data_IF_996380521739
#
_entry.id   IF_996380521739
#
_cell.length_a   1.000
_cell.length_b   1.000
_cell.length_c   1.000
_cell.angle_alpha   90.00
_cell.angle_beta   90.00
_cell.angle_gamma   90.00
#
_symmetry.space_group_name_H-M   'P 1'
#
loop_
_entity.id
_entity.type
_entity.pdbx_description
1 polymer ?
#
# COMPACT_ATOMS: atom_id res chain seq x y z
N UNK A 1 42.74 4.59 14.54
CA UNK A 1 41.96 3.46 14.52
C UNK A 1 40.47 3.74 15.25
N UNK A 2 39.63 3.35 14.19
CA UNK A 2 38.22 3.74 14.33
C UNK A 2 37.84 2.67 15.99
N UNK A 3 37.28 3.40 16.79
CA UNK A 3 36.57 2.64 18.15
C UNK A 3 35.58 2.15 17.85
N UNK A 4 35.03 0.92 17.36
CA UNK A 4 34.18 0.41 17.53
C UNK A 4 33.39 0.05 18.71
N UNK A 5 33.85 0.62 20.30
CA UNK A 5 33.68 -0.38 21.06
C UNK A 5 31.92 0.52 21.40
N UNK A 6 31.23 1.26 20.81
CA UNK A 6 29.88 1.85 20.80
C UNK A 6 29.06 1.53 19.59
N UNK A 7 29.32 0.38 19.00
CA UNK A 7 29.05 0.00 17.31
C UNK A 7 27.56 -0.96 18.60
N UNK A 8 26.54 -0.33 17.66
CA UNK A 8 25.19 -0.50 17.61
C UNK A 8 25.07 -1.31 16.87
N UNK A 9 24.55 -3.09 17.08
CA UNK A 9 23.77 -3.84 15.78
C UNK A 9 22.27 -4.33 16.38
N UNK A 10 21.21 -3.93 15.42
CA UNK A 10 20.14 -4.16 16.34
C UNK A 10 19.13 -5.43 14.92
N UNK A 11 18.74 -5.77 16.23
CA UNK A 11 17.39 -6.54 14.78
C UNK A 11 16.47 -5.34 14.04
N UNK A 12 15.67 -5.91 12.89
CA UNK A 12 14.90 -4.82 12.27
C UNK A 12 13.98 -4.33 12.84
N UNK A 13 12.93 -5.46 13.90
CA UNK A 13 11.99 -4.71 14.59
C UNK A 13 12.16 -4.31 15.68
N UNK A 14 13.48 -4.29 16.46
CA UNK A 14 14.11 -3.12 17.30
C UNK A 14 14.38 -2.09 16.94
N UNK A 15 15.09 -2.37 15.91
CA UNK A 15 15.63 -0.77 15.01
C UNK A 15 14.55 0.60 14.66
N UNK A 16 13.48 -0.50 14.26
CA UNK A 16 12.26 0.22 13.24
C UNK A 16 11.58 1.11 15.16
N UNK A 17 11.38 0.15 15.94
CA UNK A 17 10.43 0.52 17.25
C UNK A 17 11.07 1.18 18.30
N UNK A 18 11.93 1.17 18.27
CA UNK A 18 13.22 2.20 18.51
C UNK A 18 13.06 3.71 18.45
N UNK A 19 12.93 3.60 16.50
CA UNK A 19 13.69 4.82 15.72
C UNK A 19 11.93 5.60 15.99
N UNK A 20 10.80 4.64 15.88
CA UNK A 20 9.47 4.92 15.86
C UNK A 20 8.89 5.81 17.12
N UNK A 21 9.76 5.25 18.45
CA UNK A 21 9.77 5.65 19.24
C UNK A 21 10.21 7.27 19.56
N UNK A 22 11.03 7.09 18.99
CA UNK A 22 12.24 8.15 19.35
C UNK A 22 11.44 9.36 18.53
N UNK A 23 10.74 9.27 16.87
CA UNK A 23 10.12 10.57 16.11
C UNK A 23 9.21 10.87 17.12
N UNK A 24 8.33 10.51 17.77
CA UNK A 24 7.25 11.03 18.61
C UNK A 24 6.49 11.72 17.11
N UNK A 25 6.33 11.11 16.17
CA UNK A 25 4.96 11.81 14.88
C UNK A 25 3.95 12.35 15.87
N UNK A 26 3.57 14.10 15.60
CA UNK A 26 2.31 14.65 16.16
C UNK A 26 1.91 14.69 14.16
N UNK A 27 0.92 14.13 13.85
CA UNK A 27 0.27 14.60 12.74
C UNK A 27 -0.47 15.11 12.34
N UNK A 28 -0.50 16.39 11.51
CA UNK A 28 -1.41 17.29 11.98
C UNK A 28 -2.63 16.93 10.60
N UNK A 29 -3.61 17.62 11.24
CA UNK A 29 -4.88 17.20 10.08
C UNK A 29 -5.38 18.25 9.16
N UNK A 30 -6.10 17.84 7.97
CA UNK A 30 -6.22 18.71 6.95
C UNK A 30 -7.71 18.34 6.53
N UNK A 31 -8.29 19.16 6.09
CA UNK A 31 -9.85 18.87 5.46
C UNK A 31 -9.11 19.14 4.09
N UNK A 32 -9.83 18.32 2.70
CA UNK A 32 -9.40 18.33 1.38
C UNK A 32 -11.02 18.19 0.81
N UNK A 33 -11.31 18.47 -0.43
CA UNK A 33 -11.88 17.83 -1.03
C UNK A 33 -12.02 16.55 -1.44
N UNK A 34 -13.03 16.11 -1.60
CA UNK A 34 -13.98 14.79 -1.91
C UNK A 34 -12.75 14.05 -2.99
N UNK A 35 -12.44 15.07 -4.17
CA UNK A 35 -11.59 14.52 -5.11
C UNK A 35 -10.13 14.54 -4.67
N UNK A 36 -9.72 15.02 -3.99
CA UNK A 36 -8.25 15.26 -3.45
C UNK A 36 -8.08 13.74 -2.66
N UNK A 37 -9.06 13.29 -1.87
CA UNK A 37 -9.17 12.31 -0.74
C UNK A 37 -8.18 11.30 -1.06
N UNK A 38 -8.25 10.73 -2.38
CA UNK A 38 -7.61 9.63 -2.98
C UNK A 38 -6.23 9.17 -2.48
N UNK A 39 -6.22 7.74 -2.09
CA UNK A 39 -4.81 7.99 -1.64
C UNK A 39 -4.44 8.25 -0.16
N UNK A 40 -5.43 9.46 0.37
CA UNK A 40 -5.17 9.81 1.75
C UNK A 40 -5.58 9.08 2.94
N UNK A 41 -5.48 9.46 4.10
CA UNK A 41 -5.61 8.73 4.99
C UNK A 41 -6.64 9.68 6.23
N UNK A 42 -7.81 8.71 6.79
CA UNK A 42 -9.37 9.43 7.04
C UNK A 42 -8.47 9.96 8.46
N UNK A 43 -8.72 11.19 8.82
CA UNK A 43 -8.03 11.52 10.27
C UNK A 43 -9.14 11.05 11.62
N UNK A 44 -10.28 11.10 11.15
CA UNK A 44 -11.29 10.88 11.67
C UNK A 44 -12.16 9.76 11.50
N UNK A 45 -13.48 9.47 12.77
CA UNK A 45 -14.38 8.17 12.21
C UNK A 45 -15.48 9.18 11.16
N UNK A 46 -15.71 8.37 9.91
CA UNK A 46 -16.53 8.85 8.63
C UNK A 46 -17.71 8.45 8.99
N UNK A 47 -18.67 9.19 8.73
CA UNK A 47 -20.45 8.63 9.24
C UNK A 47 -21.26 8.69 8.26
N UNK A 48 -22.13 8.35 7.67
CA UNK A 48 -23.44 8.63 6.78
C UNK A 48 -23.79 9.79 7.19
N UNK A 49 -23.79 11.18 6.58
CA UNK A 49 -24.59 12.41 7.06
C UNK A 49 -26.08 11.88 6.56
N UNK A 50 -26.52 11.07 5.76
CA UNK A 50 -27.48 10.61 4.81
C UNK A 50 -27.73 9.15 5.25
N UNK A 51 -29.24 8.58 5.08
CA UNK A 51 -29.82 7.49 4.95
C UNK A 51 -29.41 7.26 3.14
N UNK A 52 -28.90 5.71 2.91
CA UNK A 52 -28.91 5.40 1.60
C UNK A 52 -29.60 4.42 1.25
N UNK A 53 -30.62 4.07 0.20
CA UNK A 53 -31.27 5.71 -0.55
C UNK A 53 -32.08 6.46 0.63
N UNK A 54 -32.27 7.46 0.34
CA UNK A 54 -32.97 8.53 1.84
C UNK A 54 -34.72 8.34 1.28
N UNK A 55 -34.98 7.66 0.63
CA UNK A 55 -36.55 7.14 0.53
C UNK A 55 -36.28 5.94 -0.13
N UNK A 56 -37.63 5.35 0.25
CA UNK A 56 -38.13 3.67 0.05
C UNK A 56 -38.11 4.33 -2.02
N UNK A 57 -37.12 3.37 -2.69
CA UNK A 57 -36.12 3.25 -4.27
C UNK A 57 -36.95 1.87 -4.49
N UNK A 58 -37.48 1.86 -6.04
CA UNK A 58 -37.18 0.95 -7.16
C UNK A 58 -36.52 0.51 -7.11
N UNK A 59 -36.21 -0.89 -7.02
CA UNK A 59 -34.76 -1.66 -8.26
C UNK A 59 -34.84 -2.26 -9.28
N UNK A 60 -35.87 -2.37 -9.70
CA UNK A 60 -36.02 -2.25 -11.00
C UNK A 60 -37.41 -1.03 -11.53
N UNK A 61 -37.29 -1.57 -13.11
CA UNK A 61 -38.23 -0.26 -13.57
C UNK A 61 -39.50 -1.29 -13.93
N UNK A 62 -40.74 -0.24 -13.55
CA UNK A 62 -41.87 -0.94 -13.84
C UNK A 62 -42.92 0.22 -13.35
N UNK A 63 -44.22 -0.37 -12.79
CA UNK A 63 -45.26 0.60 -11.78
C UNK A 63 -44.75 0.06 -10.55
N UNK A 64 -45.43 1.68 -9.97
CA UNK A 64 -45.51 1.61 -8.52
C UNK A 64 -46.59 1.43 -7.98
N UNK A 65 -47.16 0.59 -7.07
CA UNK A 65 -48.67 0.57 -6.40
C UNK A 65 -48.96 0.29 -4.89
N UNK A 66 -49.75 0.10 -4.96
CA UNK A 66 -50.27 0.12 -2.74
C UNK A 66 -50.42 -1.64 -3.01
N UNK A 67 -49.29 -1.97 -2.43
CA UNK A 67 -49.43 -3.56 -1.99
C UNK A 67 -51.05 -4.11 -1.67
N UNK A 68 -52.00 -2.81 -0.39
CA UNK A 68 -52.85 -3.39 0.24
C UNK A 68 -54.17 -3.46 -1.47
N UNK A 69 -54.13 -3.15 -2.51
CA UNK A 69 -54.64 -3.28 -3.41
C UNK A 69 -55.01 -4.61 -4.27
N UNK A 70 -54.09 -5.52 -4.07
CA UNK A 70 -53.21 -7.02 -4.14
C UNK A 70 -53.87 -7.56 -2.83
N UNK A 71 -54.01 -7.82 -1.76
CA UNK A 71 -54.78 -8.48 -0.75
C UNK A 71 -55.42 -9.52 -1.24
N UNK A 72 -56.38 -9.31 -2.10
CA UNK A 72 -57.84 -9.80 -2.77
C UNK A 72 -57.13 -10.87 -4.00
N UNK A 73 -56.25 -11.01 -4.81
CA UNK A 73 -55.18 -11.19 -5.81
C UNK A 73 -55.01 -10.32 -6.59
N UNK A 74 -54.86 -10.51 -7.95
CA UNK A 74 -54.78 -9.39 -9.00
C UNK A 74 -56.02 -8.43 -9.43
N UNK A 75 -56.09 -7.34 -9.26
CA UNK A 75 -57.52 -6.60 -9.14
C UNK A 75 -57.63 -6.06 -10.75
N UNK A 76 -58.97 -5.69 -10.67
CA UNK A 76 -59.49 -5.32 -11.86
C UNK A 76 -58.91 -3.75 -12.51
N UNK A 77 -58.25 -3.27 -12.77
CA UNK A 77 -57.27 -2.36 -13.13
C UNK A 77 -57.93 -1.34 -14.42
N UNK A 78 -58.97 -1.91 -15.17
CA UNK A 78 -60.20 -1.43 -16.24
C UNK A 78 -59.89 0.08 -16.19
N UNK A 79 -60.16 1.00 -14.56
CA UNK A 79 -60.37 1.95 -14.27
C UNK A 79 -58.89 2.75 -13.71
N UNK A 80 -57.96 1.80 -13.36
CA UNK A 80 -56.46 2.32 -13.05
C UNK A 80 -56.49 3.87 -13.80
N UNK A 81 -55.83 4.69 -13.23
CA UNK A 81 -54.88 6.11 -13.93
C UNK A 81 -53.86 6.38 -13.50
N UNK A 82 -52.84 6.73 -14.36
CA UNK A 82 -51.46 7.10 -14.27
C UNK A 82 -51.38 8.27 -13.23
N UNK A 83 -50.68 8.13 -11.94
CA UNK A 83 -50.74 8.76 -11.31
C UNK A 83 -51.46 9.06 -9.72
N UNK A 84 -52.80 7.74 -9.51
CA UNK A 84 -53.66 7.92 -8.80
C UNK A 84 -53.44 6.10 -8.33
N UNK A 85 -53.49 5.30 -8.88
CA UNK A 85 -53.64 3.99 -8.66
C UNK A 85 -52.62 3.41 -9.15
N UNK A 86 -51.78 3.37 -10.12
CA UNK A 86 -50.17 3.29 -10.26
C UNK A 86 -49.55 4.88 -10.24
N UNK A 87 -48.54 4.05 -10.61
CA UNK A 87 -47.37 5.54 -11.39
C UNK A 87 -46.09 5.03 -11.68
N UNK A 88 -45.09 5.50 -12.19
CA UNK A 88 -44.12 4.64 -12.81
C UNK A 88 -42.73 4.69 -11.53
N UNK A 89 -42.22 3.10 -11.75
CA UNK A 89 -40.74 2.92 -11.01
C UNK A 89 -39.95 3.09 -12.02
N UNK A 90 -39.06 3.58 -11.68
CA UNK A 90 -38.12 3.77 -12.06
C UNK A 90 -36.29 3.11 -11.66
N UNK A 91 -35.97 2.64 -11.91
CA UNK A 91 -34.40 2.12 -10.76
C UNK A 91 -33.72 3.11 -10.41
N UNK A 92 -33.89 2.97 -9.14
CA UNK A 92 -33.26 3.73 -8.19
C UNK A 92 -33.69 5.28 -7.78
N UNK A 93 -34.94 4.93 -8.22
CA UNK A 93 -36.01 6.32 -8.06
C UNK A 93 -36.75 6.06 -7.11
N UNK A 94 -36.96 7.12 -6.25
CA UNK A 94 -37.77 6.76 -4.77
C UNK A 94 -39.24 6.90 -5.86
N UNK A 95 -39.67 5.92 -4.91
CA UNK A 95 -41.51 5.78 -5.05
C UNK A 95 -41.76 6.62 -4.80
N UNK A 96 -42.98 7.20 -6.12
CA UNK A 96 -44.00 8.13 -5.83
C UNK A 96 -45.31 8.11 -4.44
N UNK A 97 -45.25 9.57 -3.79
CA UNK A 97 -45.89 9.36 -2.53
C UNK A 97 -47.31 8.65 -2.77
N UNK A 98 -47.48 7.65 -1.45
CA UNK A 98 -48.83 7.07 -1.58
C UNK A 98 -48.65 5.27 -2.07
N UNK A 99 -47.47 4.59 -2.62
CA UNK A 99 -47.48 3.80 -3.30
C UNK A 99 -46.16 2.85 -2.27
N UNK A 100 -46.16 1.76 -2.16
CA UNK A 100 -45.20 1.30 -1.46
C UNK A 100 -44.30 -0.13 -1.87
N UNK A 101 -44.65 -0.55 -3.15
CA UNK A 101 -44.49 -1.79 -3.97
C UNK A 101 -44.35 -1.44 -5.17
N UNK A 102 -43.01 -2.44 -6.05
CA UNK A 102 -43.06 -2.25 -7.72
C UNK A 102 -43.33 -3.42 -7.69
N UNK A 103 -44.25 -3.77 -8.82
CA UNK A 103 -44.10 -4.37 -9.86
C UNK A 103 -43.24 -4.24 -10.90
N UNK A 104 -42.32 -5.08 -11.35
CA UNK A 104 -41.80 -4.96 -12.83
C UNK A 104 -42.36 -5.34 -14.20
N UNK A 105 -41.81 -4.28 -15.14
CA UNK A 105 -41.99 -4.25 -16.21
C UNK A 105 -42.68 -5.40 -17.26
N UNK A 106 -41.67 -6.20 -17.15
CA UNK A 106 -42.45 -7.28 -17.73
C UNK A 106 -42.83 -8.42 -17.23
N UNK A 107 -43.88 -7.88 -15.73
CA UNK A 107 -44.43 -8.11 -15.19
C UNK A 107 -45.99 -7.74 -15.42
N UNK A 108 -46.16 -6.29 -16.24
CA UNK A 108 -47.32 -6.02 -16.69
C UNK A 108 -47.54 -5.57 -18.45
N UNK A 109 -48.47 -5.05 -18.63
CA UNK A 109 -48.72 -5.27 -19.99
C UNK A 109 -49.35 -3.81 -20.56
N UNK A 110 -49.17 -2.89 -20.73
CA UNK A 110 -50.06 -1.97 -21.44
C UNK A 110 -50.83 -2.03 -22.70
N UNK A 111 -51.70 -1.19 -23.01
CA UNK A 111 -52.66 -1.17 -24.36
C UNK A 111 -51.83 -1.71 -25.79
N UNK A 112 -50.22 -1.47 -25.73
CA UNK A 112 -49.35 -1.33 -26.49
C UNK A 112 -48.21 -3.01 -26.66
N UNK A 113 -48.72 -3.69 -25.74
CA UNK A 113 -48.13 -5.12 -25.16
C UNK A 113 -47.16 -5.28 -24.11
N UNK A 114 -46.61 -6.73 -23.90
CA UNK A 114 -45.76 -7.01 -22.76
C UNK A 114 -44.95 -6.04 -22.57
N UNK A 115 -44.22 -5.42 -21.11
CA UNK A 115 -43.25 -4.68 -21.28
C UNK A 115 -42.71 -3.47 -22.06
N UNK A 116 -43.69 -3.54 -22.60
CA UNK A 116 -43.02 -2.58 -23.76
C UNK A 116 -44.21 -0.81 -23.17
N UNK A 117 -43.47 -0.09 -22.77
CA UNK A 117 -44.26 1.43 -22.58
C UNK A 117 -43.79 1.88 -23.97
N UNK A 118 -44.75 2.60 -24.85
CA UNK A 118 -45.13 3.39 -25.65
C UNK A 118 -44.08 4.93 -25.38
N UNK A 119 -43.32 5.16 -26.54
CA UNK A 119 -42.28 5.92 -26.57
C UNK A 119 -43.53 7.47 -25.44
N UNK A 120 -44.78 7.30 -25.74
CA UNK A 120 -45.76 8.25 -24.72
C UNK A 120 -45.68 7.64 -23.24
N UNK A 121 -44.94 7.92 -22.58
CA UNK A 121 -44.81 7.67 -20.63
C UNK A 121 -46.11 8.45 -20.17
N UNK A 122 -46.57 9.82 -20.56
CA UNK A 122 -47.76 10.45 -19.90
C UNK A 122 -48.63 10.25 -20.25
N UNK A 123 -49.00 8.65 -21.13
CA UNK A 123 -50.50 8.36 -21.66
C UNK A 123 -50.22 6.56 -22.34
N UNK A 124 -49.48 5.88 -21.15
CA UNK A 124 -49.28 4.39 -21.56
C UNK A 124 -50.66 3.62 -21.91
N UNK A 125 -52.20 3.95 -21.76
CA UNK A 125 -53.13 3.52 -21.81
C UNK A 125 -53.25 2.61 -20.94
N UNK A 126 -54.14 1.70 -20.72
CA UNK A 126 -54.77 0.75 -19.49
C UNK A 126 -53.53 -0.29 -19.47
N UNK A 127 -52.93 -0.03 -17.86
CA UNK A 127 -52.46 -1.38 -17.55
C UNK A 127 -52.89 -2.21 -17.20
N UNK A 128 -52.43 -3.83 -17.48
CA UNK A 128 -52.84 -5.01 -16.81
C UNK A 128 -51.49 -5.56 -16.39
N UNK A 129 -52.39 -5.88 -14.60
CA UNK A 129 -51.04 -7.05 -14.65
C UNK A 129 -51.00 -8.56 -14.56
N UNK A 130 -49.93 -8.93 -14.77
CA UNK A 130 -49.91 -10.19 -15.10
C UNK A 130 -49.28 -11.30 -14.10
N UNK A 131 -48.77 -10.49 -13.38
CA UNK A 131 -47.76 -10.84 -12.00
C UNK A 131 -47.81 -9.99 -11.01
N UNK A 132 -48.74 -10.53 -9.43
CA UNK A 132 -49.36 -9.88 -8.70
C UNK A 132 -47.89 -10.00 -7.79
N UNK A 133 -47.32 -8.81 -7.25
CA UNK A 133 -46.49 -8.71 -5.87
C UNK A 133 -46.59 -9.63 -4.78
N UNK A 134 -45.61 -10.21 -4.63
CA UNK A 134 -45.52 -11.25 -3.96
C UNK A 134 -45.65 -10.65 -2.41
N UNK A 135 -45.45 -9.46 -2.09
CA UNK A 135 -45.26 -8.83 -0.59
C UNK A 135 -45.08 -7.48 -1.25
N UNK A 136 -45.42 -6.83 0.38
CA UNK A 136 -45.58 -5.19 0.72
C UNK A 136 -43.92 -5.31 0.47
N UNK A 137 -43.38 -3.81 -0.26
CA UNK A 137 -42.14 -3.66 -0.62
C UNK A 137 -40.86 -4.74 -1.67
N UNK A 138 -42.02 -5.22 -2.81
CA UNK A 138 -41.27 -6.20 -3.41
C UNK A 138 -40.95 -5.35 -4.28
N UNK A 139 -39.75 -6.03 -4.97
CA UNK A 139 -39.38 -4.78 -5.83
C UNK A 139 -38.41 -3.53 -5.13
N UNK A 140 -38.70 -3.17 -4.28
CA UNK A 140 -38.18 -1.81 -3.61
C UNK A 140 -36.95 -1.94 -2.29
N UNK A 141 -35.97 -1.12 -2.49
CA UNK A 141 -35.14 -1.11 -1.76
C UNK A 141 -35.63 -0.12 -0.77
N UNK A 142 -36.03 -0.58 0.92
CA UNK A 142 -35.86 0.68 1.79
C UNK A 142 -35.52 1.88 1.98
N UNK A 143 -35.33 3.14 2.56
CA UNK A 143 -34.53 3.91 3.42
C UNK A 143 -33.91 3.08 4.15
N UNK A 144 -32.14 3.83 3.52
CA UNK A 144 -31.24 3.60 4.45
C UNK A 144 -30.74 2.39 4.42
N UNK A 145 -31.70 1.32 3.68
CA UNK A 145 -30.63 -0.23 3.08
C UNK A 145 -29.61 -0.66 2.78
N UNK A 146 -28.58 0.94 2.00
CA UNK A 146 -27.21 0.23 2.19
C UNK A 146 -26.34 1.12 3.35
N UNK A 147 -27.11 2.35 3.63
CA UNK A 147 -25.98 3.19 4.77
C UNK A 147 -27.18 3.59 5.67
N UNK A 148 -27.04 3.87 6.99
CA UNK A 148 -28.23 3.92 8.02
C UNK A 148 -27.14 5.80 8.74
N UNK A 149 -28.44 7.11 8.40
CA UNK A 149 -27.95 8.30 9.08
C UNK A 149 -26.67 7.87 10.49
N UNK A 150 -25.94 8.79 10.52
CA UNK A 150 -24.88 8.54 11.39
C UNK A 150 -23.90 7.23 11.35
N UNK A 151 -24.45 6.09 11.11
CA UNK A 151 -23.45 4.54 10.80
C UNK A 151 -21.67 5.29 10.71
N UNK A 152 -21.18 4.45 11.28
CA UNK A 152 -19.82 4.58 11.00
C UNK A 152 -19.52 3.96 9.73
N UNK A 153 -18.55 4.74 8.26
CA UNK A 153 -18.74 4.29 6.91
C UNK A 153 -17.32 3.69 7.09
N UNK A 154 -16.21 4.40 7.81
CA UNK A 154 -14.69 4.30 7.63
C UNK A 154 -14.67 4.58 9.18
N UNK A 155 -13.93 3.98 9.69
CA UNK A 155 -13.20 4.71 10.98
C UNK A 155 -11.64 5.16 10.24
N UNK A 156 -11.22 6.22 11.04
CA UNK A 156 -10.28 6.71 11.81
C UNK A 156 -9.17 5.93 11.43
N UNK A 157 -8.27 6.81 10.69
CA UNK A 157 -6.75 5.78 9.84
C UNK A 157 -6.80 4.54 9.18
N UNK A 158 -8.17 4.81 8.48
CA UNK A 158 -8.42 4.43 6.92
C UNK A 158 -8.11 4.99 5.81
N UNK A 159 -7.43 4.23 4.70
CA UNK A 159 -6.73 4.86 3.70
C UNK A 159 -7.90 4.90 2.44
N UNK A 160 -7.84 5.86 1.72
CA UNK A 160 -9.26 6.09 1.08
C UNK A 160 -9.32 5.56 -0.16
N UNK A 161 -9.48 4.59 -0.44
CA UNK A 161 -9.75 4.32 -2.46
C UNK A 161 -10.07 4.69 -2.96
N UNK A 162 -10.35 4.73 -4.09
CA UNK A 162 -11.88 5.23 -4.71
C UNK A 162 -13.19 5.02 -4.59
N UNK A 163 -13.20 3.38 -3.88
CA UNK A 163 -14.61 2.91 -3.81
C UNK A 163 -15.08 3.59 -2.71
N UNK A 164 -13.66 3.57 -0.86
CA UNK A 164 -14.45 4.47 -0.12
C UNK A 164 -14.30 5.81 0.08
N UNK A 165 -13.87 6.54 -0.97
CA UNK A 165 -14.48 7.95 -1.46
C UNK A 165 -15.59 8.51 -2.14
N UNK A 166 -15.94 7.10 -2.87
CA UNK A 166 -17.43 6.78 -3.80
C UNK A 166 -18.82 7.02 -2.54
N UNK A 167 -18.10 5.89 -1.51
CA UNK A 167 -19.11 5.55 -0.40
C UNK A 167 -19.43 6.97 0.03
N UNK A 168 -18.09 7.47 0.81
CA UNK A 168 -18.19 9.13 1.47
C UNK A 168 -19.57 9.95 0.79
N UNK A 169 -19.27 10.30 -0.80
CA UNK A 169 -19.53 11.12 -2.03
C UNK A 169 -20.98 11.02 -1.45
N UNK A 170 -21.32 9.30 -1.66
CA UNK A 170 -22.93 8.65 -2.06
C UNK A 170 -23.65 8.96 -0.20
N UNK A 171 -22.90 9.08 0.50
CA UNK A 171 -23.61 9.62 1.58
C UNK A 171 -23.32 11.04 2.40
N UNK A 172 -23.04 11.89 1.20
CA UNK A 172 -23.42 13.80 1.51
C UNK A 172 -21.75 14.29 1.78
N UNK A 173 -20.92 13.22 1.54
CA UNK A 173 -19.63 14.38 1.69
C UNK A 173 -19.10 15.28 0.38
N UNK A 174 -18.58 16.19 0.48
CA UNK A 174 -18.27 17.03 -0.21
C UNK A 174 -16.67 17.01 -0.02
N UNK A 175 -15.72 16.62 1.24
CA UNK A 175 -14.62 17.16 1.91
C UNK A 175 -14.87 16.62 3.30
N UNK A 176 -13.51 15.84 3.48
CA UNK A 176 -13.38 14.81 4.40
C UNK A 176 -11.98 15.66 5.06
N UNK A 177 -12.01 14.71 6.44
CA UNK A 177 -10.75 15.17 7.24
C UNK A 177 -9.48 13.98 7.08
N UNK A 178 -8.48 14.23 6.79
CA UNK A 178 -7.39 13.45 6.73
C UNK A 178 -6.14 13.82 7.24
N UNK A 179 -4.95 12.97 7.29
CA UNK A 179 -4.20 13.11 7.87
C UNK A 179 -2.84 13.59 6.76
N UNK A 180 -2.31 14.63 7.42
CA UNK A 180 -1.44 15.86 6.10
C UNK A 180 -0.34 14.45 5.74
N UNK A 181 0.21 14.34 4.72
CA UNK A 181 1.02 13.52 4.43
C UNK A 181 2.56 14.26 4.77
N UNK A 182 3.58 12.88 5.68
CA UNK A 182 4.39 13.28 6.06
C UNK A 182 5.55 13.49 4.54
N UNK A 183 6.18 14.67 5.00
CA UNK A 183 7.54 15.36 3.79
C UNK A 183 8.78 14.05 3.95
N UNK A 184 8.77 13.56 3.43
CA UNK A 184 9.72 12.23 3.39
C UNK A 184 11.02 13.46 2.40
N UNK A 185 12.49 13.32 2.82
CA UNK A 185 13.17 13.90 2.10
C UNK A 185 14.24 12.77 1.54
N UNK A 186 14.81 12.43 0.43
CA UNK A 186 16.24 11.68 0.15
C UNK A 186 17.05 11.88 -0.49
N UNK A 187 18.19 11.87 -0.03
CA UNK A 187 19.73 12.46 0.02
C UNK A 187 20.41 11.27 -0.76
N UNK A 188 20.67 11.66 -2.30
CA UNK A 188 21.80 10.51 -2.87
C UNK A 188 22.68 11.31 -2.65
N UNK A 189 24.17 10.47 -2.33
CA UNK A 189 25.52 10.49 -1.81
C UNK A 189 26.41 9.69 -3.23
N UNK A 190 27.22 11.07 -3.48
CA UNK A 190 27.82 9.61 -4.61
C UNK A 190 29.13 10.25 -5.55
N UNK A 191 30.39 10.32 -5.15
CA UNK A 191 31.20 10.90 -6.39
C UNK A 191 30.84 10.66 -7.62
N UNK A 192 30.42 9.05 -7.87
CA UNK A 192 30.04 8.28 -8.99
C UNK A 192 28.49 8.46 -9.60
N UNK A 193 27.64 8.97 -8.62
CA UNK A 193 26.94 9.31 -9.09
C UNK A 193 26.14 10.90 -10.49
N UNK A 194 24.89 10.34 -11.38
CA UNK A 194 25.15 11.93 -12.10
C UNK A 194 23.60 11.13 -11.94
N UNK A 195 22.90 12.47 -12.20
CA UNK A 195 21.06 12.56 -12.72
C UNK A 195 20.74 11.77 -13.68
N UNK A 196 19.94 11.27 -13.84
CA UNK A 196 19.24 10.25 -15.07
C UNK A 196 18.94 11.85 -16.21
N UNK A 197 19.45 11.38 -17.68
CA UNK A 197 19.24 12.33 -18.54
C UNK A 197 20.16 13.14 -18.90
N UNK A 198 21.86 13.74 -17.49
CA UNK A 198 22.70 13.73 -18.00
C UNK A 198 23.78 12.98 -19.28
N UNK A 199 24.48 13.40 -19.59
CA UNK A 199 25.74 12.41 -19.68
C UNK A 199 26.35 11.48 -18.82
N UNK A 200 26.69 10.41 -19.55
CA UNK A 200 27.53 9.27 -18.88
C UNK A 200 28.29 9.14 -18.10
N UNK A 201 29.93 9.74 -18.09
CA UNK A 201 30.77 9.58 -17.97
C UNK A 201 31.28 8.42 -17.40
N UNK A 202 32.66 7.74 -17.74
CA UNK A 202 33.21 6.59 -18.03
C UNK A 202 33.56 6.60 -16.49
N UNK A 203 32.90 5.30 -15.75
CA UNK A 203 32.37 5.30 -13.70
C UNK A 203 31.98 5.66 -13.47
N UNK A 204 31.03 6.43 -13.82
CA UNK A 204 29.43 7.19 -13.54
C UNK A 204 28.80 6.23 -13.38
N UNK A 205 27.37 6.55 -12.67
CA UNK A 205 26.33 5.56 -12.36
C UNK A 205 24.97 6.83 -12.53
N UNK A 206 23.79 6.93 -13.31
CA UNK A 206 22.80 7.32 -12.98
C UNK A 206 22.25 6.64 -11.66
N UNK A 207 22.03 8.19 -10.89
CA UNK A 207 20.88 8.12 -9.46
C UNK A 207 19.61 7.06 -9.95
N UNK A 208 19.45 5.73 -9.80
CA UNK A 208 18.13 5.24 -9.73
C UNK A 208 17.43 5.35 -8.41
N UNK A 209 18.46 5.07 -7.41
CA UNK A 209 17.59 5.21 -6.10
C UNK A 209 16.64 6.49 -6.32
N UNK A 210 17.28 7.72 -6.33
CA UNK A 210 15.83 8.87 -5.95
C UNK A 210 14.75 8.63 -6.75
N UNK A 211 15.19 8.34 -8.22
CA UNK A 211 13.42 7.93 -8.57
C UNK A 211 12.54 6.96 -8.31
N UNK A 212 13.61 5.62 -7.62
CA UNK A 212 12.76 4.57 -6.84
C UNK A 212 11.96 5.09 -5.75
N UNK A 213 12.81 5.51 -4.99
CA UNK A 213 12.35 6.40 -3.80
C UNK A 213 11.37 7.67 -3.59
N UNK A 214 10.99 7.94 -5.02
CA UNK A 214 9.84 9.36 -4.96
C UNK A 214 8.94 8.55 -5.36
N UNK A 215 8.89 7.59 -6.29
CA UNK A 215 7.96 6.78 -6.61
C UNK A 215 6.69 5.88 -4.97
N UNK A 216 8.35 5.40 -4.58
CA UNK A 216 7.67 4.51 -3.61
C UNK A 216 7.10 5.14 -2.45
N UNK A 217 7.55 6.47 -2.21
CA UNK A 217 7.04 7.83 -1.05
C UNK A 217 5.27 8.03 -1.67
N UNK A 218 5.32 8.33 -3.18
CA UNK A 218 3.86 9.11 -3.42
C UNK A 218 3.05 7.60 -3.65
N UNK A 219 3.27 6.39 -3.35
CA UNK A 219 2.57 5.43 -3.53
C UNK A 219 2.22 4.84 -2.14
N UNK A 220 3.10 5.16 -1.30
CA UNK A 220 2.36 5.53 0.23
C UNK A 220 1.99 6.32 0.85
N UNK A 221 1.50 7.66 0.15
CA UNK A 221 0.86 8.21 0.87
C UNK A 221 2.03 9.98 1.50
N UNK A 222 2.80 9.82 0.80
CA UNK A 222 3.93 10.47 1.47
C UNK A 222 4.43 11.98 0.14
N UNK A 223 4.53 12.81 0.73
CA UNK A 223 5.06 14.31 -0.31
C UNK A 223 6.78 13.93 -0.39
N UNK A 224 7.16 13.65 -1.57
CA UNK A 224 8.90 13.42 -1.25
C UNK A 224 9.58 14.54 -1.84
N UNK A 225 10.41 14.57 -1.33
CA UNK A 225 12.14 15.36 -1.46
C UNK A 225 12.87 15.47 -1.73
N UNK A 226 12.90 14.84 -3.11
CA UNK A 226 14.03 14.27 -3.95
C UNK A 226 15.20 15.62 -3.73
N UNK A 227 16.59 15.47 -3.32
CA UNK A 227 17.38 16.00 -3.39
C UNK A 227 18.62 15.42 -5.05
N UNK A 228 18.96 16.72 -5.56
CA UNK A 228 20.06 16.30 -6.38
C UNK A 228 21.06 15.15 -5.79
N UNK A 229 21.90 15.03 -6.88
CA UNK A 229 23.45 14.10 -6.05
C UNK A 229 24.12 14.46 -5.62
N UNK A 230 24.71 14.70 -4.55
CA UNK A 230 25.35 15.66 -3.64
C UNK A 230 27.11 14.61 -3.12
N UNK A 231 28.08 15.66 -3.71
CA UNK A 231 29.46 14.57 -3.61
C UNK A 231 29.60 14.09 -1.99
N UNK A 232 30.76 13.00 -1.82
CA UNK A 232 31.05 12.75 -0.80
C UNK A 232 32.03 13.54 0.02
N UNK A 233 31.86 14.91 0.34
CA UNK A 233 32.21 15.53 1.32
C UNK A 233 31.43 15.59 2.64
N UNK A 234 32.61 15.48 3.43
CA UNK A 234 31.56 15.98 4.98
C UNK A 234 30.60 16.97 5.14
N UNK A 235 31.10 18.19 4.75
CA UNK A 235 30.45 19.52 4.99
C UNK A 235 29.13 19.37 4.24
N UNK A 236 29.27 19.23 3.17
CA UNK A 236 28.33 19.35 2.05
C UNK A 236 27.12 18.11 2.64
N UNK A 237 27.71 17.06 3.14
CA UNK A 237 26.67 16.18 3.71
C UNK A 237 26.11 16.30 4.96
N UNK A 238 27.04 16.87 5.52
CA UNK A 238 26.35 17.20 7.11
C UNK A 238 25.27 18.74 7.20
N UNK A 239 25.75 19.81 5.95
CA UNK A 239 24.94 20.94 6.06
C UNK A 239 23.27 20.63 5.25
N UNK A 240 23.61 19.38 3.99
CA UNK A 240 22.57 18.80 3.41
C UNK A 240 21.40 17.88 4.27
N UNK A 241 22.20 17.03 5.61
CA UNK A 241 21.09 16.57 6.18
C UNK A 241 20.37 17.47 7.27
N UNK A 242 21.07 18.92 7.86
CA UNK A 242 20.61 19.23 8.69
C UNK A 242 19.45 20.50 8.07
N UNK A 243 19.86 20.79 6.70
CA UNK A 243 18.37 21.69 5.64
C UNK A 243 17.31 20.43 5.73
N UNK A 244 17.64 18.55 5.55
CA UNK A 244 16.68 17.95 5.74
C UNK A 244 15.85 17.80 6.19
N UNK A 245 16.61 17.43 7.61
CA UNK A 245 15.85 17.93 8.57
C UNK A 245 15.10 19.21 9.28
N UNK A 246 15.17 20.20 8.78
CA UNK A 246 14.75 21.26 9.08
C UNK A 246 13.36 21.22 8.70
N UNK A 247 13.21 20.86 6.81
CA UNK A 247 11.86 20.61 5.76
C UNK A 247 11.69 19.64 5.88
N UNK A 248 11.72 18.58 6.35
CA UNK A 248 11.09 17.39 6.17
C UNK A 248 10.65 16.49 7.41
N UNK A 249 9.45 15.21 7.41
CA UNK A 249 9.04 14.57 8.66
C UNK A 249 10.09 13.73 8.77
N UNK A 250 10.53 13.45 7.98
CA UNK A 250 11.61 12.05 7.62
C UNK A 250 12.94 12.01 6.74
N UNK A 251 13.73 11.74 6.53
CA UNK A 251 15.03 12.08 6.12
C UNK A 251 15.38 10.46 5.83
N UNK A 252 16.08 10.12 4.57
CA UNK A 252 16.83 9.41 3.97
C UNK A 252 17.61 9.59 3.57
N UNK A 253 19.22 8.59 3.69
CA UNK A 253 20.27 8.99 2.95
C UNK A 253 21.15 7.66 2.14
N UNK A 254 21.49 8.55 1.33
CA UNK A 254 22.10 6.73 0.31
C UNK A 254 23.45 6.65 2.03
N UNK A 255 23.68 5.25 2.50
CA UNK A 255 24.57 4.91 3.58
C UNK A 255 25.32 4.42 2.31
N UNK A 256 26.77 5.04 2.50
CA UNK A 256 27.78 4.22 1.83
C UNK A 256 28.46 2.93 2.55
N UNK A 257 29.14 2.07 2.38
CA UNK A 257 29.51 1.22 2.97
C UNK A 257 30.67 1.27 4.15
N UNK A 258 30.50 1.23 5.47
CA UNK A 258 30.87 1.55 6.14
C UNK A 258 32.31 0.97 6.61
N UNK A 259 32.76 0.36 5.36
CA UNK A 259 34.42 -0.18 5.33
C UNK A 259 35.13 1.18 3.79
N UNK A 260 34.22 2.04 3.24
CA UNK A 260 34.94 2.85 2.34
C UNK A 260 36.12 4.10 2.67
N UNK A 261 36.81 4.60 2.39
CA UNK A 261 37.93 5.04 3.13
C UNK A 261 37.19 7.11 2.91
N UNK A 262 35.97 6.96 2.30
CA UNK A 262 34.72 8.27 2.40
C UNK A 262 33.74 8.39 2.54
N UNK A 263 33.44 6.90 3.69
CA UNK A 263 31.69 6.92 4.08
C UNK A 263 32.38 7.91 5.26
N UNK A 264 31.31 8.37 5.24
CA UNK A 264 31.45 9.79 6.25
C UNK A 264 30.01 9.69 6.90
N UNK A 265 28.93 9.08 6.83
CA UNK A 265 27.22 9.70 7.12
C UNK A 265 27.74 9.03 8.10
N UNK A 266 27.80 8.09 8.74
CA UNK A 266 27.68 7.07 10.15
C UNK A 266 28.49 8.71 11.28
N UNK A 267 29.83 9.36 10.70
CA UNK A 267 30.67 9.77 11.88
C UNK A 267 29.60 10.87 12.03
N UNK A 268 29.26 11.39 10.66
CA UNK A 268 27.99 13.07 10.76
C UNK A 268 26.78 12.81 11.44
N UNK A 269 26.18 11.20 11.40
CA UNK A 269 25.35 11.51 12.14
C UNK A 269 25.42 11.53 14.18
N UNK A 270 26.74 10.48 14.09
CA UNK A 270 27.45 10.74 15.46
C UNK A 270 27.89 11.84 16.37
N UNK A 271 27.78 12.94 15.17
CA UNK A 271 28.34 13.98 15.27
C UNK A 271 26.98 15.29 15.69
N UNK A 272 25.96 14.88 15.03
CA UNK A 272 25.16 16.08 15.16
C UNK A 272 23.60 15.59 15.84
N UNK A 273 23.97 14.00 16.00
CA UNK A 273 22.60 13.31 15.90
C UNK A 273 22.78 12.08 17.47
N UNK A 274 21.90 11.70 17.36
CA UNK A 274 21.57 10.38 18.50
C UNK A 274 21.22 8.85 17.35
N UNK A 275 22.67 8.21 17.52
CA UNK A 275 22.31 7.24 16.99
C UNK A 275 21.80 6.18 17.85
N UNK A 276 20.74 5.65 16.99
CA UNK A 276 19.95 4.36 17.63
C UNK A 276 20.35 2.69 16.82
N UNK A 277 20.69 2.81 15.84
CA UNK A 277 21.37 1.74 15.26
C UNK A 277 22.41 1.95 14.14
N UNK A 278 23.75 1.39 14.31
CA UNK A 278 25.04 1.87 13.11
C UNK A 278 24.63 0.86 11.80
N UNK A 279 24.43 -0.97 12.10
CA UNK A 279 24.10 -1.51 11.41
C UNK A 279 23.17 -2.68 11.89
N UNK A 280 22.55 -3.52 10.99
CA UNK A 280 21.06 -4.46 11.14
C UNK A 280 21.77 -5.84 10.82
N UNK A 281 21.20 -7.11 11.19
CA UNK A 281 21.69 -8.25 11.62
C UNK A 281 21.26 -9.01 10.14
N UNK A 282 20.96 -8.19 9.14
CA UNK A 282 20.56 -9.25 7.83
C UNK A 282 21.19 -8.87 6.54
N UNK A 283 21.72 -9.27 5.34
CA UNK A 283 21.19 -8.73 4.07
C UNK A 283 20.60 -9.31 2.95
N UNK A 284 21.12 -8.63 1.78
CA UNK A 284 21.25 -7.19 1.73
C UNK A 284 20.83 -6.37 2.68
N UNK A 285 21.66 -5.25 2.48
CA UNK A 285 21.04 -4.04 3.60
C UNK A 285 21.52 -4.14 4.76
N UNK A 286 22.69 -4.68 5.25
CA UNK A 286 23.31 -4.26 6.79
C UNK A 286 23.82 -3.64 6.85
N UNK A 287 24.14 -2.41 6.21
CA UNK A 287 24.79 -1.24 6.58
C UNK A 287 23.74 0.15 6.79
N UNK A 288 22.48 -0.34 6.89
CA UNK A 288 20.68 0.34 7.37
C UNK A 288 21.65 0.74 8.91
N UNK A 289 21.37 2.03 8.81
CA UNK A 289 21.72 3.01 9.90
C UNK A 289 20.33 3.40 10.16
N UNK A 290 20.31 4.19 11.94
CA UNK A 290 18.95 5.01 12.01
C UNK A 290 19.58 5.68 13.23
N UNK A 291 19.24 6.78 12.78
CA UNK A 291 19.74 7.95 13.70
C UNK A 291 18.42 8.95 14.00
N UNK A 292 18.30 9.87 15.24
CA UNK A 292 17.77 11.23 15.19
C UNK A 292 18.26 12.18 15.17
N UNK A 293 17.92 13.09 14.42
CA UNK A 293 18.31 14.43 13.90
C UNK A 293 17.62 15.71 14.63
N UNK A 294 17.63 16.29 15.84
CA UNK A 294 16.60 17.47 16.11
C UNK A 294 15.56 17.11 16.10
N UNK A 295 15.68 15.68 16.58
CA UNK A 295 14.06 15.01 16.21
C UNK A 295 13.36 14.51 15.41
N UNK A 296 14.25 14.74 14.21
CA UNK A 296 13.81 13.98 12.99
C UNK A 296 14.64 12.79 12.61
N UNK A 297 13.74 11.38 11.68
CA UNK A 297 14.15 10.64 12.28
C UNK A 297 15.37 10.57 11.10
N UNK A 298 16.54 10.19 10.88
CA UNK A 298 17.16 9.77 9.70
C UNK A 298 18.18 8.71 9.42
N UNK A 299 17.26 7.58 8.85
CA UNK A 299 17.83 6.32 7.50
C UNK A 299 18.60 6.89 6.90
N UNK A 300 20.13 5.85 7.14
CA UNK A 300 20.58 5.56 6.34
C UNK A 300 20.45 4.21 5.28
N UNK A 301 20.28 4.07 3.98
CA UNK A 301 19.66 3.30 2.92
C UNK A 301 21.04 2.75 2.46
N UNK A 302 20.57 1.18 2.20
CA UNK A 302 21.66 0.93 1.24
C UNK A 302 22.09 1.06 -0.28
N UNK A 303 23.06 1.95 -0.57
CA UNK A 303 23.56 1.94 -1.74
C UNK A 303 23.55 1.46 -3.07
N UNK A 304 23.47 0.21 -2.87
CA UNK A 304 22.95 -0.73 -4.48
C UNK A 304 21.01 -0.37 -4.59
N UNK A 305 21.09 -0.40 -5.52
CA UNK A 305 19.68 -0.13 -5.85
C UNK A 305 18.35 -1.37 -5.15
N UNK A 306 19.14 -2.18 -5.46
CA UNK A 306 18.02 -3.90 -4.42
C UNK A 306 18.11 -3.51 -3.37
N UNK A 307 19.15 -3.38 -2.47
CA UNK A 307 19.31 -2.98 -1.63
C UNK A 307 18.28 -2.03 -0.88
N UNK A 308 18.24 -0.78 -1.33
CA UNK A 308 17.86 0.22 -1.48
C UNK A 308 16.49 0.12 -1.31
N UNK A 309 15.76 -0.81 -2.00
CA UNK A 309 14.76 -1.12 -2.44
C UNK A 309 14.16 -1.73 -0.91
N UNK A 310 14.67 -2.89 -1.23
CA UNK A 310 14.17 -3.49 0.05
C UNK A 310 14.45 -3.03 1.50
N UNK A 311 15.54 -1.88 1.82
CA UNK A 311 15.91 -1.42 3.39
C UNK A 311 14.94 -0.26 3.54
N UNK A 312 14.40 0.23 1.78
CA UNK A 312 13.25 1.25 2.06
C UNK A 312 11.79 0.53 2.09
N UNK A 313 11.89 -0.68 1.54
CA UNK A 313 10.34 -1.00 2.22
C UNK A 313 10.36 -1.59 3.50
N UNK A 314 11.13 -1.89 4.14
CA UNK A 314 11.47 -2.72 5.61
C UNK A 314 11.80 -1.75 6.85
N UNK A 315 12.78 -0.06 6.44
CA UNK A 315 12.57 0.30 7.57
C UNK A 315 12.14 2.42 7.13
N UNK A 316 11.81 2.74 6.01
CA UNK A 316 11.45 3.53 5.62
C UNK A 316 9.45 3.82 5.60
N UNK A 317 9.32 2.80 4.54
CA UNK A 317 7.76 2.73 5.00
C UNK A 317 7.25 2.39 6.40
N UNK A 318 8.23 1.50 7.29
CA UNK A 318 7.25 1.66 8.50
C UNK A 318 7.35 3.15 9.25
N UNK A 319 7.75 4.27 9.26
CA UNK A 319 8.23 5.21 9.23
C UNK A 319 7.27 6.31 9.21
N UNK A 320 6.77 6.02 7.63
CA UNK A 320 5.90 6.52 6.83
C UNK A 320 4.28 6.25 7.04
N UNK A 321 4.11 4.82 7.82
CA UNK A 321 2.69 4.13 7.79
C UNK A 321 2.80 4.78 9.41
N UNK A 322 3.96 4.71 10.35
CA UNK A 322 3.47 5.13 11.68
C UNK A 322 3.13 6.70 11.93
N UNK A 323 3.31 7.18 11.15
CA UNK A 323 3.44 8.86 10.88
C UNK A 323 2.07 8.60 10.51
N UNK A 324 1.26 8.17 9.33
CA UNK A 324 0.34 8.27 8.91
C UNK A 324 -1.03 7.61 9.53
N UNK A 325 -0.98 6.35 10.42
CA UNK A 325 -1.74 5.40 11.03
C UNK A 325 -1.58 5.40 12.57
N UNK A 326 -0.56 6.30 13.25
CA UNK A 326 -0.47 6.25 14.48
C UNK A 326 0.37 4.74 14.94
N UNK A 327 0.70 3.96 14.01
CA UNK A 327 1.63 2.36 14.19
C UNK A 327 1.85 1.91 13.26
N UNK A 328 2.97 0.90 12.97
CA UNK A 328 3.87 0.36 12.54
C UNK A 328 2.52 -0.58 11.29
N UNK A 329 2.60 -0.88 10.05
CA UNK A 329 1.63 -2.23 9.51
C UNK A 329 2.51 -3.06 9.46
N UNK A 330 2.62 -4.47 10.13
CA UNK A 330 2.95 -5.53 9.84
C UNK A 330 2.98 -6.22 8.68
N UNK A 331 3.83 -6.60 8.14
CA UNK A 331 3.94 -7.47 6.67
C UNK A 331 3.81 -8.59 7.09
N UNK A 332 2.46 -9.18 6.42
CA UNK A 332 1.26 -10.10 6.13
C UNK A 332 2.60 -11.06 6.04
N UNK A 333 2.60 -12.46 6.51
CA UNK A 333 3.37 -13.80 6.57
C UNK A 333 2.22 -15.42 6.10
N UNK A 334 3.34 -15.58 5.07
CA UNK A 334 2.53 -16.56 4.48
C UNK A 334 3.22 -18.21 4.52
N UNK A 335 2.39 -19.15 4.57
CA UNK A 335 3.70 -20.58 4.47
C UNK A 335 3.44 -20.89 3.16
N UNK A 336 4.50 -21.54 2.67
CA UNK A 336 4.74 -21.64 1.48
C UNK A 336 6.06 -23.22 1.58
N UNK A 337 5.62 -24.01 0.53
CA UNK A 337 6.67 -25.15 0.53
C UNK A 337 7.84 -24.47 -0.56
N UNK A 338 9.15 -24.78 -0.22
CA UNK A 338 10.15 -23.92 -1.14
C UNK A 338 9.91 -25.11 -2.21
N UNK A 339 10.56 -23.99 -3.27
CA UNK A 339 10.87 -24.98 -4.30
C UNK A 339 12.58 -24.41 -4.67
N UNK A 340 13.45 -25.08 -5.41
CA UNK A 340 14.46 -25.00 -5.60
C UNK A 340 14.58 -24.05 -6.98
N UNK A 341 15.48 -22.81 -7.22
CA UNK A 341 15.78 -22.42 -8.46
C UNK A 341 15.79 -23.27 -9.58
N UNK A 342 15.75 -23.49 -10.91
CA UNK A 342 15.79 -23.82 -11.56
C UNK A 342 17.02 -23.56 -11.87
N UNK A 343 17.57 -24.90 -12.30
CA UNK A 343 19.13 -24.86 -12.69
C UNK A 343 18.92 -24.07 -14.11
N UNK A 344 19.96 -22.89 -14.06
CA UNK A 344 19.99 -21.93 -15.36
C UNK A 344 21.08 -23.17 -16.37
N UNK A 345 20.13 -23.60 -17.20
CA UNK A 345 21.57 -24.26 -17.95
C UNK A 345 22.43 -23.41 -18.54
N UNK A 346 23.51 -22.84 -18.64
CA UNK A 346 24.48 -22.48 -19.24
C UNK A 346 25.25 -21.53 -18.47
N UNK A 347 25.37 -21.59 -17.23
CA UNK A 347 26.03 -19.87 -16.82
C UNK A 347 26.91 -20.71 -15.91
N UNK A 348 28.69 -20.38 -16.07
CA UNK A 348 29.10 -20.42 -15.25
C UNK A 348 29.31 -21.06 -14.08
N UNK A 349 29.98 -22.03 -13.54
CA UNK A 349 29.77 -22.69 -12.04
C UNK A 349 30.25 -22.13 -10.76
N UNK A 350 29.68 -20.48 -11.02
CA UNK A 350 30.16 -19.63 -9.97
C UNK A 350 28.98 -18.95 -8.94
N UNK A 351 27.81 -19.33 -9.23
CA UNK A 351 26.70 -19.02 -8.55
C UNK A 351 26.11 -19.32 -7.16
N UNK A 352 26.32 -20.70 -6.81
CA UNK A 352 25.87 -20.77 -5.78
C UNK A 352 27.33 -20.86 -4.02
N UNK A 353 28.13 -21.00 -5.19
CA UNK A 353 29.34 -20.97 -3.65
C UNK A 353 30.26 -19.43 -3.65
N UNK A 354 29.74 -18.74 -4.22
CA UNK A 354 30.31 -17.29 -4.66
C UNK A 354 29.48 -16.18 -3.39
N UNK A 355 28.25 -16.78 -3.12
CA UNK A 355 27.81 -15.44 -2.48
C UNK A 355 27.75 -15.25 -1.21
N UNK A 356 28.81 -16.34 -0.34
CA UNK A 356 29.10 -16.55 0.52
C UNK A 356 30.60 -16.08 0.88
N UNK A 357 31.25 -15.93 -0.31
CA UNK A 357 32.84 -15.73 -0.23
C UNK A 357 33.01 -14.07 -0.25
N UNK A 358 31.98 -12.89 0.39
CA UNK A 358 32.34 -11.73 0.02
C UNK A 358 32.01 -11.47 2.15
N UNK A 359 32.57 -12.24 2.69
CA UNK A 359 33.36 -12.07 4.58
C UNK A 359 34.13 -10.70 4.45
N UNK A 360 34.44 -10.06 5.82
CA UNK A 360 35.12 -9.37 5.90
C UNK A 360 36.85 -9.79 5.32
N UNK A 361 37.03 -10.04 4.05
CA UNK A 361 38.80 -10.60 3.78
C UNK A 361 38.70 -10.70 2.57
N UNK A 362 39.46 -9.04 2.00
CA UNK A 362 39.96 -9.22 1.07
C UNK A 362 41.19 -10.31 1.14
N UNK A 363 41.70 -10.43 -0.42
CA UNK A 363 43.16 -11.47 -0.18
C UNK A 363 44.11 -10.30 0.43
N UNK A 364 44.10 -11.38 1.80
CA UNK A 364 45.47 -10.75 2.60
C UNK A 364 45.30 -11.19 4.09
N UNK A 365 43.94 -10.74 4.69
CA UNK A 365 43.61 -11.48 5.80
C UNK A 365 44.47 -12.79 6.46
N UNK A 366 45.08 -13.16 7.46
CA UNK A 366 44.97 -14.36 8.11
C UNK A 366 44.31 -13.68 9.22
N UNK A 367 42.95 -13.94 9.08
CA UNK A 367 41.68 -13.81 10.14
C UNK A 367 40.91 -14.72 10.03
N UNK A 368 40.65 -15.61 11.69
CA UNK A 368 39.61 -16.40 11.75
C UNK A 368 38.13 -16.14 10.91
N UNK A 369 38.19 -16.98 9.95
CA UNK A 369 36.93 -16.40 9.30
C UNK A 369 35.25 -17.18 10.45
N UNK A 370 35.19 -16.00 11.01
CA UNK A 370 34.17 -16.37 11.84
C UNK A 370 33.08 -15.86 10.73
N UNK A 371 32.83 -16.97 10.89
CA UNK A 371 31.12 -16.84 9.93
C UNK A 371 30.09 -16.07 10.14
N UNK A 372 28.77 -15.81 9.72
CA UNK A 372 27.92 -15.10 9.61
C UNK A 372 27.26 -14.98 11.63
N UNK A 373 27.27 -14.32 11.97
CA UNK A 373 26.51 -14.25 13.45
C UNK A 373 25.82 -15.22 13.82
N UNK A 374 24.97 -15.87 15.04
CA UNK A 374 24.24 -16.67 14.97
C UNK A 374 23.10 -16.18 14.79
N UNK A 375 22.73 -14.90 14.76
CA UNK A 375 21.55 -13.78 14.51
C UNK A 375 21.38 -13.29 13.10
N UNK A 376 22.17 -13.85 12.16
CA UNK A 376 22.37 -13.06 10.65
C UNK A 376 21.63 -13.59 9.95
N UNK A 377 20.80 -12.88 9.44
CA UNK A 377 19.40 -13.28 8.10
C UNK A 377 20.26 -12.96 6.49
N UNK A 378 20.00 -13.95 5.52
CA UNK A 378 20.18 -13.73 4.59
C UNK A 378 18.23 -13.49 3.91
N UNK A 379 18.22 -12.74 3.49
CA UNK A 379 17.11 -11.88 2.66
C UNK A 379 17.22 -12.90 1.02
N UNK A 380 15.87 -13.28 1.01
CA UNK A 380 15.92 -13.91 -0.47
C UNK A 380 14.65 -13.39 -0.73
N UNK A 381 14.62 -12.32 -2.05
CA UNK A 381 13.14 -12.12 -2.70
C UNK A 381 12.57 -13.70 -3.53
N UNK A 382 11.54 -14.09 -3.49
CA UNK A 382 10.84 -15.26 -3.72
C UNK A 382 9.64 -15.00 -4.54
N UNK A 383 9.06 -16.04 -5.89
CA UNK A 383 8.12 -15.57 -6.70
C UNK A 383 6.84 -16.54 -5.75
N UNK A 384 5.56 -16.23 -5.63
CA UNK A 384 4.41 -17.02 -4.92
C UNK A 384 3.42 -18.00 -6.12
N UNK A 385 4.04 -19.32 -6.12
CA UNK A 385 3.19 -19.79 -7.20
C UNK A 385 1.79 -20.69 -6.52
N UNK A 386 0.74 -20.56 -6.83
CA UNK A 386 -0.31 -20.98 -6.18
C UNK A 386 -0.48 -22.56 -6.83
N UNK A 387 -0.14 -23.22 -6.04
CA UNK A 387 -0.66 -25.14 -6.91
C UNK A 387 -1.90 -25.68 -6.25
N UNK A 388 -2.34 -26.97 -6.34
CA UNK A 388 -3.35 -27.91 -5.75
C UNK A 388 -2.97 -27.78 -4.07
N UNK A 389 -1.67 -28.36 -3.94
CA UNK A 389 -1.37 -27.97 -2.44
C UNK A 389 -0.65 -27.19 -2.21
N UNK A 390 -0.92 -26.00 -2.09
CA UNK A 390 -0.52 -25.00 -1.79
C UNK A 390 0.29 -23.73 -2.21
N UNK A 391 0.81 -22.85 -1.13
CA UNK A 391 1.52 -22.12 -1.69
C UNK A 391 3.07 -22.26 -2.10
N UNK A 392 3.72 -22.13 -3.32
CA UNK A 392 5.40 -22.67 -3.40
C UNK A 392 5.91 -21.48 -3.64
N UNK A 393 7.45 -21.23 -2.70
CA UNK A 393 8.38 -20.29 -2.66
C UNK A 393 9.21 -20.71 -3.61
N UNK A 394 9.72 -19.73 -4.90
CA UNK A 394 10.51 -19.88 -5.73
C UNK A 394 11.31 -18.82 -5.82
N UNK A 395 12.83 -18.73 -5.13
CA UNK A 395 13.46 -18.12 -5.07
C UNK A 395 14.09 -17.14 -6.54
N UNK A 396 13.89 -15.99 -6.62
CA UNK A 396 14.50 -15.19 -8.30
C UNK A 396 15.96 -15.49 -8.30
N UNK A 397 15.86 -15.70 -9.47
CA UNK A 397 17.12 -15.57 -10.21
C UNK A 397 18.12 -14.55 -9.75
N UNK A 398 19.53 -13.94 -9.49
CA UNK A 398 19.91 -13.35 -9.22
C UNK A 398 21.33 -13.15 -8.55
N UNK A 399 21.27 -13.94 -7.37
CA UNK A 399 21.68 -14.08 -6.03
C UNK A 399 21.31 -12.98 -4.94
N UNK A 400 21.70 -12.78 -4.26
CA UNK A 400 22.12 -11.70 -3.14
C UNK A 400 21.60 -10.36 -3.80
N UNK A 401 22.47 -10.24 -4.89
CA UNK A 401 21.63 -8.52 -5.54
C UNK A 401 21.28 -8.95 -7.00
N UNK A 402 19.52 -9.37 -6.66
CA UNK A 402 19.14 -9.23 -8.11
C UNK A 402 19.12 -8.17 -8.59
N UNK A 403 19.14 -7.81 -10.36
CA UNK A 403 18.32 -6.46 -10.73
C UNK A 403 17.31 -6.21 -10.63
N UNK A 404 16.27 -5.08 -10.29
CA UNK A 404 15.59 -3.81 -9.66
C UNK A 404 14.13 -4.55 -10.98
N UNK A 405 14.18 -5.53 -12.57
CA UNK A 405 13.32 -5.71 -12.86
C UNK A 405 13.21 -7.26 -12.43
N UNK A 406 14.58 -8.07 -11.98
CA UNK A 406 13.95 -9.50 -11.20
C UNK A 406 13.60 -8.74 -9.95
N UNK A 407 13.65 -8.18 -9.46
CA UNK A 407 13.12 -8.00 -7.85
C UNK A 407 11.78 -7.30 -7.67
N UNK A 408 11.23 -6.48 -8.91
CA UNK A 408 9.61 -6.28 -9.05
C UNK A 408 8.82 -7.66 -9.01
N UNK A 409 9.52 -8.73 -9.97
CA UNK A 409 8.82 -10.18 -10.21
C UNK A 409 8.59 -10.78 -8.86
N UNK A 410 8.83 -10.16 -7.61
CA UNK A 410 9.09 -11.49 -6.34
C UNK A 410 8.00 -10.86 -5.39
N UNK A 411 6.93 -11.75 -4.97
CA UNK A 411 5.90 -11.39 -4.39
C UNK A 411 6.37 -11.44 -2.73
N UNK A 412 7.35 -11.69 -2.13
CA UNK A 412 8.00 -11.54 -0.80
C UNK A 412 9.62 -11.86 -0.90
N UNK A 413 9.56 -12.23 0.39
CA UNK A 413 10.99 -12.19 1.09
C UNK A 413 11.03 -13.63 2.10
N UNK A 414 11.86 -14.26 1.74
CA UNK A 414 12.31 -15.52 2.35
C UNK A 414 13.35 -14.81 3.61
N UNK A 415 13.45 -14.94 4.70
CA UNK A 415 14.44 -14.78 5.79
C UNK A 415 14.81 -15.80 6.18
N UNK A 416 15.98 -16.52 6.28
CA UNK A 416 16.94 -17.38 6.54
C UNK A 416 18.29 -17.15 7.21
N UNK A 417 18.78 -17.70 8.27
CA UNK A 417 20.19 -18.06 8.88
C UNK A 417 20.93 -18.90 7.30
N UNK A 418 22.11 -18.03 6.79
CA UNK A 418 22.71 -18.60 5.00
C UNK A 418 22.55 -20.02 5.78
N UNK A 419 23.23 -20.80 6.88
CA UNK A 419 23.28 -22.34 6.81
C UNK A 419 21.80 -22.78 6.52
N UNK A 420 21.16 -22.35 7.07
CA UNK A 420 19.85 -22.94 6.99
C UNK A 420 19.00 -22.75 5.10
N UNK A 421 19.64 -21.81 4.72
CA UNK A 421 19.21 -21.75 3.64
C UNK A 421 19.88 -22.87 2.16
N UNK A 422 21.30 -23.40 2.97
CA UNK A 422 21.90 -24.16 2.19
C UNK A 422 21.38 -25.38 2.44
N UNK A 423 20.96 -25.83 3.51
CA UNK A 423 20.06 -27.25 4.20
C UNK A 423 18.43 -27.23 3.47
N UNK A 424 18.10 -26.03 3.26
CA UNK A 424 16.36 -26.73 2.11
C UNK A 424 16.18 -27.31 0.97
N UNK A 425 15.29 -28.11 1.63
CA UNK A 425 15.24 -28.99 0.65
C UNK A 425 13.54 -28.43 -0.41
N UNK A 426 13.53 -29.17 -1.43
CA UNK A 426 12.32 -28.88 -2.36
C UNK A 426 10.99 -29.20 -1.53
N UNK A 427 10.40 -28.69 -1.01
CA UNK A 427 8.73 -29.16 -0.14
C UNK A 427 9.04 -28.57 1.36
N UNK A 428 10.05 -28.27 1.90
CA UNK A 428 10.18 -28.26 3.15
C UNK A 428 9.54 -26.74 3.13
N UNK A 429 8.54 -26.81 4.19
CA UNK A 429 8.14 -25.61 5.01
C UNK A 429 8.65 -24.31 4.85
N UNK A 430 8.57 -23.10 4.47
CA UNK A 430 9.26 -21.91 4.92
C UNK A 430 7.95 -21.01 4.88
N UNK A 431 8.20 -20.05 5.81
CA UNK A 431 7.72 -18.84 6.03
C UNK A 431 8.05 -17.75 5.15
N UNK A 432 6.85 -16.68 4.03
CA UNK A 432 7.41 -15.61 3.39
C UNK A 432 6.87 -14.54 4.21
N UNK A 433 7.39 -13.34 3.80
CA UNK A 433 6.95 -12.01 4.25
C UNK A 433 6.49 -11.40 3.08
N UNK A 434 5.23 -11.50 3.01
CA UNK A 434 5.05 -10.20 1.55
C UNK A 434 5.51 -9.10 1.80
N UNK A 435 5.93 -8.93 0.20
CA UNK A 435 6.04 -7.38 -0.33
C UNK A 435 4.84 -6.71 -0.13
N UNK A 436 4.61 -5.61 -0.09
CA UNK A 436 3.60 -4.56 -0.08
C UNK A 436 3.21 -4.59 -1.85
N UNK A 437 1.96 -4.87 -1.83
CA UNK A 437 1.52 -5.11 -3.48
C UNK A 437 1.26 -3.86 -3.42
N UNK A 438 1.71 -3.29 -4.81
CA UNK A 438 1.75 -1.73 -5.48
C UNK A 438 0.28 -1.91 -6.04
N UNK A 439 -0.62 -3.07 -6.73
CA UNK A 439 -1.73 -2.73 -6.84
C UNK A 439 -2.47 -2.88 -5.91
N UNK A 440 -2.54 -2.43 -4.34
CA UNK A 440 -3.76 -1.85 -3.43
C UNK A 440 -3.89 -0.63 -3.39
N UNK A 441 -3.51 0.17 -4.42
CA UNK A 441 -3.91 1.49 -4.46
C UNK A 441 -5.53 1.81 -4.81
#
# INVERSE_FOLDING_TARGET
>A
MRDHSKHVELKREEAIARLVEAAKFEPQVETVDIQEAFGRVSAVDCRAKVDVPNALCAQMDGTAVRFADFEGGIPDTSSWQLGCEFDWANTGTALPAGFDTAIKIEDVQFDGGVGEVGLDNLNPGRLEVLVAPGKRGANCREKGANFEAGQILLPAGTRLTPTKVSALAMCGYSEVEVVVQPKVAFIPTGDELVSPGCDLPMGKAYDSNGVLLEGKLLLWGADPIIYECIPDDWSTIKETILKACAEADIVAINAGSSKGAKDFTMEILEEIGQVICHETNHGPGRHTSASLVNGTPVLGLSGPPAGCEITADWYLKPLVDSFLYGRVIEFEKVKAKAALPEKVEGGHKQGAHSAFKGGPGGPGGKGEDKGPGKDFFAIRPVRLDRTPEGLVATPIAGGPHPDLLKLDDADGYLEMHPFAYRDLKPGDEVTVELRYPYTQL
#
